data_IF_006297860062
#
_entry.id   IF_006297860062
#
_cell.length_a   1.000
_cell.length_b   1.000
_cell.length_c   1.000
_cell.angle_alpha   90.00
_cell.angle_beta   90.00
_cell.angle_gamma   90.00
#
_symmetry.space_group_name_H-M   'P 1'
#
loop_
_entity.id
_entity.type
_entity.pdbx_description
1 polymer ?
#
# COMPACT_ATOMS: atom_id res chain seq x y z
N UNK A 1 -36.03 -2.98 3.28
CA UNK A 1 -34.24 -3.08 2.94
C UNK A 1 -33.95 -2.28 2.34
N UNK A 2 -32.61 -1.70 2.33
CA UNK A 2 -32.23 -0.76 1.80
C UNK A 2 -31.88 -0.29 0.48
N UNK A 3 -31.90 -1.77 -0.34
CA UNK A 3 -31.34 -1.59 -1.70
C UNK A 3 -32.97 -1.76 -2.49
N UNK A 4 -32.91 -1.15 -3.57
CA UNK A 4 -34.30 -1.11 -4.18
C UNK A 4 -33.83 -0.89 -5.71
N UNK A 5 -34.60 -1.24 -6.93
CA UNK A 5 -34.53 -1.15 -7.92
C UNK A 5 -34.07 0.66 -8.53
N UNK A 6 -34.07 0.91 -7.84
CA UNK A 6 -33.65 2.78 -8.26
C UNK A 6 -31.92 2.69 -7.83
N UNK A 7 -31.59 2.31 -6.73
CA UNK A 7 -30.09 1.90 -6.35
C UNK A 7 -29.69 2.08 -7.25
N UNK A 8 -28.61 2.92 -7.28
CA UNK A 8 -26.72 2.77 -7.96
C UNK A 8 -25.86 2.28 -7.00
N UNK A 9 -24.93 1.44 -7.27
CA UNK A 9 -24.23 1.16 -6.80
C UNK A 9 -23.10 1.78 -6.97
N UNK A 10 -22.29 2.70 -6.16
CA UNK A 10 -20.78 2.86 -7.15
C UNK A 10 -19.42 2.11 -5.75
N UNK A 11 -18.72 1.85 -6.60
CA UNK A 11 -17.86 0.88 -6.45
C UNK A 11 -15.94 1.51 -6.54
N UNK A 12 -15.82 1.53 -5.61
CA UNK A 12 -14.66 2.92 -5.48
C UNK A 12 -13.10 2.16 -5.01
N UNK A 13 -11.78 2.41 -5.68
CA UNK A 13 -10.46 1.38 -5.41
C UNK A 13 -11.00 0.28 -5.42
N UNK A 14 -11.50 -0.69 -6.29
CA UNK A 14 -11.58 -2.06 -6.48
C UNK A 14 -12.11 -2.23 -7.71
N UNK A 15 -12.08 -3.18 -8.25
CA UNK A 15 -12.46 -3.90 -9.56
C UNK A 15 -12.72 -5.55 -9.34
N UNK A 16 -12.43 -5.84 -8.74
CA UNK A 16 -12.20 -7.45 -8.45
C UNK A 16 -13.52 -7.80 -7.20
N UNK A 17 -14.63 -8.52 -7.31
CA UNK A 17 -15.48 -8.67 -6.73
C UNK A 17 -14.95 -9.70 -5.33
N UNK A 18 -14.06 -10.36 -5.73
CA UNK A 18 -13.21 -11.04 -4.54
C UNK A 18 -12.76 -10.05 -3.20
N UNK A 19 -12.45 -9.09 -3.76
CA UNK A 19 -11.85 -8.29 -2.47
C UNK A 19 -13.29 -7.27 -1.52
N UNK A 20 -14.18 -7.41 -2.61
CA UNK A 20 -14.97 -6.55 -1.91
C UNK A 20 -16.04 -6.88 -0.72
N UNK A 21 -15.95 -6.42 0.49
CA UNK A 21 -16.67 -6.39 1.89
C UNK A 21 -17.85 -7.27 1.68
N UNK A 22 -18.65 -6.82 0.86
CA UNK A 22 -19.92 -7.47 1.16
C UNK A 22 -20.36 -7.51 -0.91
N UNK A 23 -20.14 -8.96 -1.30
CA UNK A 23 -20.04 -9.39 -2.98
C UNK A 23 -21.08 -9.41 -3.16
N UNK A 24 -22.45 -9.99 -2.71
CA UNK A 24 -24.06 -9.80 -2.71
C UNK A 24 -24.93 -8.80 -2.86
N UNK A 25 -23.79 -7.72 -2.84
CA UNK A 25 -24.67 -6.23 -3.17
C UNK A 25 -24.46 -6.37 -4.81
N UNK A 26 -23.29 -6.77 -5.40
CA UNK A 26 -23.02 -6.81 -6.52
C UNK A 26 -24.39 -7.56 -7.76
N UNK A 27 -24.74 -8.44 -7.07
CA UNK A 27 -26.23 -9.40 -7.81
C UNK A 27 -27.48 -8.40 -7.14
N UNK A 28 -27.40 -7.79 -6.45
CA UNK A 28 -28.55 -6.83 -5.70
C UNK A 28 -28.85 -6.17 -6.76
N UNK A 29 -28.11 -5.22 -6.97
CA UNK A 29 -28.44 -3.78 -7.89
C UNK A 29 -28.29 -4.44 -9.11
N UNK A 30 -28.68 -3.39 -9.96
CA UNK A 30 -28.94 -3.27 -11.36
C UNK A 30 -27.64 -2.40 -12.17
N UNK A 31 -27.65 -1.33 -11.53
CA UNK A 31 -26.92 -0.29 -11.87
C UNK A 31 -25.79 0.06 -10.99
N UNK A 32 -24.81 -0.33 -11.36
CA UNK A 32 -23.38 -0.68 -11.26
C UNK A 32 -22.35 0.54 -11.67
N UNK A 33 -21.94 1.47 -11.08
CA UNK A 33 -20.70 2.34 -11.45
C UNK A 33 -19.28 1.76 -10.65
N UNK A 34 -17.92 1.95 -11.37
CA UNK A 34 -17.19 1.26 -11.21
C UNK A 34 -16.03 2.28 -11.57
N UNK A 35 -15.14 2.68 -10.10
CA UNK A 35 -13.98 3.75 -10.59
C UNK A 35 -12.70 2.93 -9.92
N UNK A 36 -11.82 2.75 -10.60
CA UNK A 36 -10.42 2.29 -9.83
C UNK A 36 -9.10 2.59 -10.76
N UNK A 37 -7.79 2.18 -10.22
CA UNK A 37 -6.81 2.91 -10.64
C UNK A 37 -5.72 1.80 -10.19
N UNK A 38 -5.97 0.27 -9.91
CA UNK A 38 -5.81 -0.79 -10.29
C UNK A 38 -5.35 -1.32 -11.64
N UNK A 39 -4.09 -2.02 -11.78
CA UNK A 39 -4.03 -3.11 -12.97
C UNK A 39 -5.60 -3.80 -12.75
N UNK A 40 -5.85 -4.00 -14.33
CA UNK A 40 -7.11 -4.85 -14.37
C UNK A 40 -6.59 -6.46 -14.10
N UNK A 41 -7.36 -6.91 -13.34
CA UNK A 41 -7.01 -8.39 -13.38
C UNK A 41 -7.78 -9.47 -14.56
N UNK A 42 -8.00 -10.50 -14.29
CA UNK A 42 -8.75 -11.58 -14.73
C UNK A 42 -10.13 -11.55 -14.84
N UNK A 43 -10.65 -11.01 -12.68
CA UNK A 43 -11.43 -11.29 -12.56
C UNK A 43 -11.74 -9.54 -12.12
N UNK A 44 -13.26 -9.17 -12.80
CA UNK A 44 -13.44 -7.91 -12.76
C UNK A 44 -15.09 -7.76 -12.47
N UNK A 45 -15.39 -6.24 -11.69
CA UNK A 45 -17.03 -6.41 -11.58
C UNK A 45 -17.64 -6.76 -13.06
N UNK A 46 -18.53 -7.84 -13.52
CA UNK A 46 -19.65 -7.64 -14.75
C UNK A 46 -20.75 -6.89 -14.65
N UNK A 47 -21.07 -6.66 -15.80
CA UNK A 47 -22.53 -5.98 -15.50
C UNK A 47 -22.51 -4.48 -15.50
N UNK A 48 -21.45 -3.52 -14.97
CA UNK A 48 -21.18 -2.33 -14.57
C UNK A 48 -21.90 -1.48 -15.79
N UNK A 49 -22.56 -0.68 -15.91
CA UNK A 49 -23.23 0.88 -16.61
C UNK A 49 -22.32 1.46 -17.28
N UNK A 50 -20.81 1.96 -16.05
CA UNK A 50 -20.05 2.57 -16.40
C UNK A 50 -18.43 2.00 -15.70
N UNK A 51 -17.54 1.46 -16.22
CA UNK A 51 -15.96 0.90 -15.48
C UNK A 51 -15.26 1.98 -15.96
N UNK A 52 -14.63 2.73 -15.32
CA UNK A 52 -13.54 3.67 -15.20
C UNK A 52 -12.23 3.17 -14.53
N UNK A 53 -11.52 2.50 -15.32
CA UNK A 53 -10.37 2.07 -14.17
C UNK A 53 -9.19 2.63 -15.35
N UNK A 54 -8.28 3.65 -14.34
CA UNK A 54 -6.90 3.86 -14.63
C UNK A 54 -5.89 3.58 -13.78
N UNK A 55 -4.88 2.79 -15.31
CA UNK A 55 -3.83 2.16 -13.93
C UNK A 55 -2.70 3.49 -13.57
N UNK A 56 -2.67 4.57 -14.47
CA UNK A 56 -1.99 5.39 -14.71
C UNK A 56 -2.65 6.86 -13.61
N UNK A 57 -3.26 7.06 -13.31
CA UNK A 57 -3.80 7.68 -11.89
C UNK A 57 -3.05 7.03 -11.04
N UNK A 58 -3.04 7.95 -9.73
CA UNK A 58 -2.14 8.12 -8.23
C UNK A 58 -2.69 7.18 -7.48
N UNK A 59 -4.04 7.53 -7.59
CA UNK A 59 -5.40 7.03 -6.81
C UNK A 59 -6.46 7.16 -7.43
N UNK A 60 -7.44 6.32 -6.57
CA UNK A 60 -9.19 6.83 -7.32
C UNK A 60 -9.40 8.16 -6.27
N UNK A 61 -9.29 8.32 -5.69
CA UNK A 61 -8.94 9.71 -5.02
C UNK A 61 -9.06 11.05 -5.75
N UNK A 62 -8.04 10.50 -6.94
CA UNK A 62 -7.15 11.46 -8.02
C UNK A 62 -8.71 11.53 -9.01
N UNK A 63 -9.03 10.58 -9.61
CA UNK A 63 -9.38 10.05 -10.35
C UNK A 63 -11.48 10.69 -10.35
N UNK A 64 -11.95 10.67 -8.64
CA UNK A 64 -13.05 11.52 -8.52
C UNK A 64 -13.03 12.88 -8.62
N UNK A 65 -11.76 13.03 -7.91
CA UNK A 65 -11.37 14.75 -7.61
C UNK A 65 -11.29 15.42 -9.42
N UNK A 66 -10.79 14.70 -10.32
CA UNK A 66 -10.52 14.74 -11.57
C UNK A 66 -11.87 15.88 -11.91
N UNK A 67 -12.86 14.42 -12.12
CA UNK A 67 -14.12 14.04 -12.60
C UNK A 67 -14.99 15.07 -12.06
N UNK A 68 -15.14 15.10 -10.74
CA UNK A 68 -15.84 16.18 -9.84
C UNK A 68 -15.79 17.82 -10.49
N UNK A 69 -14.28 18.51 -11.57
CA UNK A 69 -14.12 19.12 -12.08
C UNK A 69 -14.86 19.34 -13.19
N UNK A 70 -15.30 18.15 -13.87
CA UNK A 70 -16.03 17.97 -15.12
C UNK A 70 -17.94 17.80 -14.99
N UNK A 71 -18.19 17.75 -13.75
CA UNK A 71 -19.62 17.94 -13.13
C UNK A 71 -20.43 19.12 -13.44
N UNK A 72 -21.58 19.29 -14.22
CA UNK A 72 -22.13 20.40 -14.30
C UNK A 72 -22.80 20.92 -13.50
N UNK A 73 -23.78 22.32 -12.67
CA UNK A 73 -24.22 22.61 -11.77
C UNK A 73 -22.99 23.02 -10.25
N UNK A 74 -21.87 22.31 -10.39
CA UNK A 74 -20.75 23.15 -9.62
C UNK A 74 -20.67 22.42 -8.01
N UNK A 75 -21.06 21.02 -8.68
CA UNK A 75 -20.95 20.25 -7.56
C UNK A 75 -18.84 20.29 -6.69
N UNK A 76 -18.39 20.78 -5.31
CA UNK A 76 -17.54 20.70 -5.29
C UNK A 76 -17.29 20.14 -3.64
N UNK A 77 -16.30 19.66 -3.43
CA UNK A 77 -16.02 18.78 -2.07
C UNK A 77 -16.27 19.89 -1.39
N UNK A 78 -16.85 19.85 -0.18
CA UNK A 78 -17.08 20.24 1.44
C UNK A 78 -15.21 20.19 1.83
N UNK A 79 -15.09 20.84 2.59
CA UNK A 79 -13.67 21.11 3.50
C UNK A 79 -13.31 19.70 3.82
N UNK A 80 -14.18 19.29 4.07
CA UNK A 80 -13.81 17.55 5.11
C UNK A 80 -13.68 16.28 4.40
N UNK A 81 -14.66 16.56 3.08
CA UNK A 81 -14.64 15.54 1.86
C UNK A 81 -13.38 15.72 1.11
N UNK A 82 -12.78 16.88 1.16
CA UNK A 82 -11.61 17.46 0.54
C UNK A 82 -10.53 16.99 1.51
N UNK A 83 -10.36 17.19 2.60
CA UNK A 83 -9.05 16.49 2.99
C UNK A 83 -9.36 15.23 3.36
N UNK A 84 -10.56 14.47 3.36
CA UNK A 84 -10.48 12.88 2.77
C UNK A 84 -9.46 12.42 1.76
N UNK A 85 -10.37 13.02 0.63
CA UNK A 85 -9.36 12.84 -0.60
C UNK A 85 -8.23 13.47 -0.51
N UNK A 86 -8.24 14.20 -0.53
CA UNK A 86 -6.39 14.89 0.09
C UNK A 86 -5.77 13.74 0.72
N UNK A 87 -6.08 13.05 1.21
CA UNK A 87 -5.44 12.10 2.58
C UNK A 87 -5.18 11.11 1.42
N UNK A 88 -6.28 10.73 1.01
CA UNK A 88 -6.34 9.28 -0.31
C UNK A 88 -5.07 9.44 -1.02
N UNK A 89 -5.37 10.67 -1.84
CA UNK A 89 -3.74 10.99 -2.96
C UNK A 89 -2.77 10.75 -2.03
N UNK A 90 -2.18 11.23 -1.03
CA UNK A 90 -1.21 11.73 -0.33
C UNK A 90 -0.63 9.85 0.07
N UNK A 91 -1.39 9.08 0.55
CA UNK A 91 -1.40 7.83 0.92
C UNK A 91 -1.06 6.65 -0.32
N UNK A 92 -1.35 6.49 -1.35
CA UNK A 92 -1.21 6.16 -2.52
C UNK A 92 -0.09 6.62 -3.27
N UNK A 93 0.21 7.83 -3.16
CA UNK A 93 1.59 8.50 -3.81
C UNK A 93 2.42 8.32 -3.24
N UNK A 94 2.44 8.00 -1.64
CA UNK A 94 3.03 7.53 -0.13
C UNK A 94 4.39 9.36 -0.37
N UNK A 95 3.47 10.63 -0.26
CA UNK A 95 3.62 11.65 0.06
C UNK A 95 3.97 12.42 -1.30
N UNK A 96 3.36 12.15 -2.30
CA UNK A 96 4.14 12.08 -3.58
C UNK A 96 5.01 11.47 -4.07
N UNK A 97 5.73 10.62 -4.17
CA UNK A 97 7.33 10.29 -4.16
C UNK A 97 6.74 9.52 -5.05
N UNK A 98 5.41 8.42 -5.37
CA UNK A 98 5.32 7.23 -5.97
C UNK A 98 4.42 7.67 -6.76
N UNK A 99 4.23 7.13 -8.43
CA UNK A 99 3.15 7.26 -9.23
C UNK A 99 2.21 9.01 -9.13
N UNK A 100 3.10 9.77 -8.85
CA UNK A 100 2.84 11.00 -8.76
C UNK A 100 3.04 11.75 -10.72
N UNK A 101 1.94 12.15 -10.89
CA UNK A 101 1.85 12.82 -12.37
C UNK A 101 1.58 14.35 -12.48
N UNK A 102 1.77 14.64 -13.19
CA UNK A 102 1.23 16.72 -13.39
C UNK A 102 -0.44 16.39 -13.17
N UNK A 103 -1.41 15.26 -13.42
CA UNK A 103 -2.60 15.32 -12.74
C UNK A 103 -2.60 15.36 -11.08
N UNK A 104 -2.00 14.25 -10.74
CA UNK A 104 -1.94 14.38 -9.18
C UNK A 104 -1.96 15.73 -8.81
N UNK A 105 -0.98 16.88 -9.08
CA UNK A 105 -0.80 17.76 -8.35
C UNK A 105 -1.78 19.01 -8.52
N UNK A 106 -2.69 18.96 -9.73
CA UNK A 106 -3.60 19.71 -10.47
C UNK A 106 -4.60 19.23 -9.49
N UNK A 107 -4.66 17.59 -9.47
CA UNK A 107 -6.05 17.51 -7.91
C UNK A 107 -5.51 18.10 -7.12
N UNK A 108 -4.62 17.94 -6.10
CA UNK A 108 -4.33 18.41 -4.84
C UNK A 108 -4.59 20.00 -4.84
N UNK A 109 -4.18 20.96 -6.09
CA UNK A 109 -4.51 21.77 -6.00
C UNK A 109 -5.62 21.93 -5.98
N UNK A 110 -6.86 21.39 -6.79
CA UNK A 110 -8.43 21.43 -6.95
C UNK A 110 -8.85 21.21 -5.80
N UNK A 111 -8.40 20.11 -4.50
CA UNK A 111 -9.25 20.17 -3.57
C UNK A 111 -8.31 20.96 -2.14
N UNK A 112 -7.20 21.13 -2.72
CA UNK A 112 -6.64 23.23 -1.88
C UNK A 112 -8.05 24.09 -1.84
N UNK A 113 -8.32 24.19 -3.11
CA UNK A 113 -9.29 25.00 -3.36
C UNK A 113 -10.42 25.17 -2.71
N UNK A 114 -11.12 23.91 -2.99
CA UNK A 114 -12.12 23.31 -1.97
C UNK A 114 -11.94 22.69 -0.38
N UNK A 115 -10.86 23.86 0.44
CA UNK A 115 -11.01 23.46 1.58
C UNK A 115 -10.02 22.57 2.51
N UNK A 116 -9.08 21.41 1.37
CA UNK A 116 -8.78 20.52 2.09
C UNK A 116 -6.90 21.20 3.22
N UNK A 117 -7.28 20.65 4.36
CA UNK A 117 -5.67 21.28 5.05
C UNK A 117 -4.99 20.53 5.26
N UNK A 118 -4.10 21.11 4.91
CA UNK A 118 -2.60 19.87 4.95
C UNK A 118 -1.96 19.82 6.71
N UNK A 119 -2.46 20.53 6.70
CA UNK A 119 -2.07 20.39 8.42
C UNK A 119 -3.25 19.57 9.50
N UNK A 120 -4.44 19.64 8.81
CA UNK A 120 -6.06 18.27 9.50
C UNK A 120 -5.28 17.33 8.87
N UNK A 121 -4.27 16.90 7.77
CA UNK A 121 -4.52 15.86 7.12
C UNK A 121 -3.05 14.90 8.03
N UNK A 122 -2.56 15.83 8.05
CA UNK A 122 -1.25 15.25 8.87
C UNK A 122 -1.21 14.70 10.29
N UNK A 123 -2.19 15.63 10.83
CA UNK A 123 -2.94 15.05 12.18
C UNK A 123 -3.25 13.81 12.51
N UNK A 124 -4.37 13.57 11.39
CA UNK A 124 -4.85 12.52 11.12
C UNK A 124 -3.36 11.05 10.56
N UNK A 125 -2.65 11.09 10.12
CA UNK A 125 -1.67 10.26 10.10
C UNK A 125 -0.47 10.29 11.28
N UNK A 126 -0.49 10.93 12.21
CA UNK A 126 0.13 10.87 12.98
C UNK A 126 0.44 9.11 13.85
N UNK A 127 1.63 8.77 14.35
CA UNK A 127 1.74 7.52 14.80
C UNK A 127 1.43 7.71 16.18
N UNK A 128 1.02 6.75 16.63
CA UNK A 128 1.44 6.59 18.24
C UNK A 128 2.62 6.08 18.52
N UNK A 129 3.46 6.59 20.24
CA UNK A 129 4.30 6.89 20.25
C UNK A 129 5.03 6.07 20.50
N UNK A 130 4.60 4.71 21.13
CA UNK A 130 4.52 3.19 21.01
C UNK A 130 5.46 2.43 19.83
N UNK A 131 4.81 3.28 18.84
CA UNK A 131 4.18 2.53 17.46
C UNK A 131 5.67 3.21 16.75
N UNK A 132 6.18 4.51 17.16
CA UNK A 132 7.43 5.19 16.67
C UNK A 132 8.93 4.55 17.10
N UNK A 133 8.34 4.02 18.63
CA UNK A 133 9.27 3.34 18.90
C UNK A 133 9.74 2.37 18.79
N UNK A 134 8.69 1.86 18.90
CA UNK A 134 8.78 0.30 18.17
C UNK A 134 9.64 -0.13 16.85
N UNK A 135 9.16 0.95 15.78
CA UNK A 135 9.83 1.16 14.43
C UNK A 135 11.19 1.69 14.66
N UNK A 136 11.37 2.40 15.41
CA UNK A 136 12.64 2.80 15.46
C UNK A 136 13.71 2.48 15.85
N UNK A 137 13.00 1.36 17.33
CA UNK A 137 14.32 0.32 17.33
C UNK A 137 14.44 -0.73 16.68
N UNK A 138 14.06 -1.55 15.69
CA UNK A 138 13.36 -1.89 14.20
C UNK A 138 14.59 -1.48 13.46
N UNK A 139 14.74 -0.20 13.51
CA UNK A 139 15.38 0.83 12.12
C UNK A 139 16.69 0.51 12.70
N UNK A 140 17.39 1.04 13.96
CA UNK A 140 18.17 0.68 15.03
C UNK A 140 19.29 -0.34 15.31
N UNK A 141 18.38 -1.70 14.88
CA UNK A 141 19.15 -2.78 15.28
C UNK A 141 19.24 -3.48 13.95
N UNK A 142 19.17 -3.16 12.53
CA UNK A 142 19.06 -3.28 11.04
C UNK A 142 20.84 -3.75 10.66
N UNK A 143 20.97 -4.91 10.30
CA UNK A 143 22.09 -5.33 9.62
C UNK A 143 22.16 -5.01 8.51
N UNK A 144 23.21 -4.47 7.77
CA UNK A 144 23.52 -3.95 6.42
C UNK A 144 24.08 -5.26 6.10
N UNK A 145 23.64 -6.19 5.13
CA UNK A 145 23.77 -7.04 4.32
C UNK A 145 24.18 -7.15 3.10
N UNK A 146 25.46 -7.37 2.57
CA UNK A 146 25.75 -7.12 0.90
C UNK A 146 26.12 -5.78 0.75
N UNK A 147 25.84 -4.78 1.69
CA UNK A 147 26.34 -3.02 1.28
C UNK A 147 24.89 -2.84 1.35
N UNK A 148 23.83 -3.42 0.66
CA UNK A 148 22.94 -2.76 0.04
C UNK A 148 21.12 -3.37 0.54
N UNK A 149 21.72 -4.70 1.40
CA UNK A 149 20.07 -4.94 2.37
C UNK A 149 19.81 -4.59 3.71
N UNK A 150 19.12 -3.79 4.18
CA UNK A 150 18.95 -3.73 5.47
C UNK A 150 17.83 -4.94 5.88
N UNK A 151 18.46 -5.55 7.11
CA UNK A 151 17.64 -6.72 7.46
C UNK A 151 17.37 -6.29 8.88
N UNK A 152 16.16 -6.36 9.45
CA UNK A 152 16.00 -6.30 10.82
C UNK A 152 14.57 -6.99 11.84
N UNK A 153 14.75 -6.73 12.64
CA UNK A 153 13.35 -7.30 13.64
C UNK A 153 12.47 -6.44 14.15
N UNK A 154 11.08 -6.38 14.41
CA UNK A 154 10.56 -5.54 14.82
C UNK A 154 10.47 -6.74 16.56
N UNK A 155 11.17 -6.13 17.50
CA UNK A 155 11.12 -6.64 19.05
C UNK A 155 10.14 -6.63 19.96
N UNK A 156 9.07 -5.37 19.57
CA UNK A 156 8.27 -5.35 20.76
C UNK A 156 6.83 -4.65 20.10
N UNK A 157 6.15 -4.73 20.89
CA UNK A 157 5.05 -4.11 20.88
C UNK A 157 4.46 -2.41 20.56
N UNK A 158 3.75 -2.31 19.69
CA UNK A 158 2.90 -0.63 19.14
C UNK A 158 1.29 -1.24 19.58
N UNK A 159 0.84 -0.40 19.20
CA UNK A 159 -0.89 -0.36 19.34
C UNK A 159 -0.91 -1.27 17.92
N UNK A 160 -0.69 -0.87 16.67
CA UNK A 160 -0.63 -1.24 15.38
C UNK A 160 -0.40 -2.89 15.65
N UNK A 161 -0.89 -3.43 14.65
CA UNK A 161 -0.19 -4.85 14.27
C UNK A 161 1.35 -5.26 14.00
N UNK A 162 1.74 -6.08 14.34
CA UNK A 162 3.00 -6.34 14.36
C UNK A 162 3.41 -6.12 12.94
N UNK A 163 2.95 -6.75 12.33
CA UNK A 163 2.83 -7.16 10.87
C UNK A 163 2.80 -5.71 9.92
N UNK A 164 1.93 -5.18 10.54
CA UNK A 164 1.99 -3.09 9.54
C UNK A 164 3.25 -2.59 10.26
N UNK A 165 3.52 -2.69 11.49
CA UNK A 165 4.74 -1.96 12.17
C UNK A 165 5.80 -2.60 11.30
N UNK A 166 6.39 -4.14 10.80
CA UNK A 166 7.32 -4.20 9.88
C UNK A 166 7.20 -3.72 8.59
N UNK A 167 6.11 -3.95 7.96
CA UNK A 167 5.66 -3.04 6.91
C UNK A 167 6.33 -1.61 6.67
N UNK A 168 5.93 -1.04 8.07
CA UNK A 168 6.67 0.62 7.96
C UNK A 168 7.77 0.65 8.06
N UNK A 169 8.50 -0.14 8.68
CA UNK A 169 10.14 -0.20 9.01
C UNK A 169 10.56 -0.67 8.09
N UNK A 170 10.08 -1.27 7.35
CA UNK A 170 10.96 -2.10 5.47
C UNK A 170 10.69 -0.79 5.41
N UNK A 171 9.65 -0.18 4.91
CA UNK A 171 9.86 1.45 4.01
C UNK A 171 10.55 2.39 4.70
N UNK A 172 10.41 2.53 6.00
CA UNK A 172 11.55 3.46 6.59
C UNK A 172 13.08 3.08 6.24
N UNK A 173 13.63 2.05 6.28
CA UNK A 173 14.56 1.65 6.45
C UNK A 173 15.11 1.99 4.62
N UNK A 174 14.57 2.32 3.68
CA UNK A 174 14.62 2.28 2.27
C UNK A 174 15.26 3.82 2.11
N UNK A 175 14.93 4.93 3.28
CA UNK A 175 15.28 6.27 3.13
C UNK A 175 16.75 5.99 3.38
N UNK A 176 17.15 5.14 4.12
CA UNK A 176 18.88 5.26 4.58
C UNK A 176 19.36 4.90 3.13
N UNK A 177 20.56 6.21 2.61
CA UNK A 177 21.35 6.06 1.52
C UNK A 177 22.11 4.67 1.34
N UNK A 178 22.16 4.38 0.20
CA UNK A 178 22.71 2.69 0.24
C UNK A 178 21.80 1.54 0.38
N UNK A 179 21.22 2.06 0.86
CA UNK A 179 20.04 0.69 1.02
C UNK A 179 19.36 0.75 -0.31
N UNK A 180 19.15 -0.25 -0.65
CA UNK A 180 18.41 -0.99 -2.27
C UNK A 180 17.07 -1.94 -1.98
N UNK A 181 17.09 -2.82 -0.52
CA UNK A 181 16.26 -3.29 -0.34
C UNK A 181 16.20 -3.49 1.45
N UNK A 182 15.01 -3.53 1.99
CA UNK A 182 15.10 -3.84 3.29
C UNK A 182 14.12 -4.92 3.49
N UNK A 183 14.54 -5.99 4.50
CA UNK A 183 13.77 -6.79 5.04
C UNK A 183 13.64 -6.89 6.88
N UNK A 184 12.29 -6.73 7.15
CA UNK A 184 12.22 -6.74 8.61
C UNK A 184 10.57 -7.72 9.02
N UNK A 185 11.05 -8.17 9.64
CA UNK A 185 10.67 -9.55 10.43
C UNK A 185 9.86 -9.38 11.89
N UNK A 186 9.13 -9.91 11.99
CA UNK A 186 8.31 -10.80 13.40
C UNK A 186 7.81 -11.68 13.88
N UNK A 187 7.73 -12.11 14.67
CA UNK A 187 7.48 -13.52 15.66
C UNK A 187 5.95 -13.26 16.43
N UNK A 188 4.73 -13.55 15.46
CA UNK A 188 3.48 -13.96 15.94
C UNK A 188 3.16 -15.15 16.14
N UNK A 189 2.71 -15.37 17.59
CA UNK A 189 2.59 -16.92 18.09
C UNK A 189 3.75 -17.83 17.61
N UNK A 190 3.04 -18.60 16.57
CA UNK A 190 4.42 -19.55 16.25
C UNK A 190 4.49 -19.09 14.57
N UNK A 191 4.44 -18.47 13.94
CA UNK A 191 4.38 -17.93 12.77
C UNK A 191 5.22 -16.52 12.62
N UNK A 192 6.43 -16.44 12.04
CA UNK A 192 7.53 -15.52 11.48
C UNK A 192 6.73 -15.02 10.58
N UNK A 193 6.73 -13.58 10.22
CA UNK A 193 6.09 -12.95 9.49
C UNK A 193 7.10 -11.83 8.67
N UNK A 194 7.60 -12.29 7.73
CA UNK A 194 8.27 -11.32 7.13
C UNK A 194 7.70 -10.15 5.62
N UNK A 195 8.26 -8.97 6.09
CA UNK A 195 8.21 -8.20 5.12
C UNK A 195 9.17 -7.35 4.18
N UNK A 196 9.14 -7.49 3.13
CA UNK A 196 9.96 -6.91 2.22
C UNK A 196 9.68 -6.05 1.34
N UNK A 197 10.76 -5.15 1.00
CA UNK A 197 10.56 -3.49 0.34
C UNK A 197 11.63 -3.23 -0.65
N UNK A 198 11.47 -2.92 -1.45
CA UNK A 198 12.98 -2.67 -2.76
C UNK A 198 12.84 -1.04 -3.54
N UNK A 199 13.85 -0.56 -3.50
CA UNK A 199 13.81 0.73 -4.64
C UNK A 199 13.83 -0.48 -5.66
N UNK A 200 13.39 0.27 -6.95
CA UNK A 200 12.96 -0.18 -8.86
C UNK A 200 14.10 -1.23 -9.23
N UNK A 201 15.50 -1.22 -8.68
CA UNK A 201 16.57 -2.23 -8.97
C UNK A 201 16.41 -3.22 -8.70
N UNK A 202 15.42 -3.34 -7.61
CA UNK A 202 15.64 -5.04 -6.56
C UNK A 202 14.01 -5.47 -6.86
N UNK A 203 14.54 -6.55 -7.23
CA UNK A 203 12.98 -7.43 -6.58
C UNK A 203 13.00 -8.47 -5.88
N UNK A 204 12.39 -8.19 -5.01
CA UNK A 204 12.27 -8.46 -3.31
C UNK A 204 10.77 -9.61 -3.67
N UNK A 205 9.62 -9.94 -4.91
CA UNK A 205 9.19 -10.99 -5.03
C UNK A 205 9.71 -12.35 -5.06
N UNK A 206 10.81 -12.04 -5.97
CA UNK A 206 11.51 -13.54 -6.11
C UNK A 206 12.10 -13.95 -5.15
N UNK A 207 12.83 -12.60 -4.41
CA UNK A 207 12.95 -13.17 -3.06
C UNK A 207 12.34 -13.57 -1.52
N UNK A 208 11.05 -13.46 -1.82
CA UNK A 208 9.56 -13.17 -0.95
C UNK A 208 9.45 -14.97 -1.42
N UNK A 209 9.34 -15.10 -2.95
CA UNK A 209 9.23 -16.64 -3.50
C UNK A 209 9.94 -17.83 -3.16
N UNK A 210 11.53 -17.32 -2.98
CA UNK A 210 12.34 -18.36 -2.41
C UNK A 210 12.13 -18.83 -1.37
N UNK A 211 11.23 -17.78 -0.35
CA UNK A 211 10.94 -18.09 1.04
C UNK A 211 9.58 -18.83 1.42
N UNK A 212 9.01 -19.06 0.29
CA UNK A 212 7.24 -19.88 -0.02
C UNK A 212 6.47 -18.45 0.25
N UNK A 213 6.44 -17.18 0.30
CA UNK A 213 5.94 -16.10 0.49
C UNK A 213 5.75 -15.55 -0.78
N UNK A 214 5.24 -14.39 -1.32
CA UNK A 214 4.96 -13.60 -2.90
C UNK A 214 4.57 -12.05 -2.49
N UNK A 215 3.83 -11.59 -3.46
CA UNK A 215 4.08 -10.04 -3.68
C UNK A 215 4.17 -9.12 -5.17
N UNK A 216 4.33 -8.16 -5.57
CA UNK A 216 5.04 -7.74 -6.03
C UNK A 216 6.73 -7.04 -6.03
N UNK A 217 7.42 -6.64 -7.38
CA UNK A 217 8.77 -6.39 -7.55
C UNK A 217 9.44 -5.73 -6.23
N UNK A 218 8.50 -5.00 -5.96
CA UNK A 218 8.69 -3.54 -4.59
C UNK A 218 8.14 -4.06 -3.21
N UNK A 219 7.49 -4.59 -3.46
CA UNK A 219 6.45 -4.53 -1.85
C UNK A 219 6.09 -6.53 -2.00
N UNK A 220 6.70 -7.05 -0.59
CA UNK A 220 6.50 -8.86 -0.98
C UNK A 220 6.47 -9.08 0.70
N UNK A 221 5.99 -10.34 0.66
CA UNK A 221 6.11 -10.71 2.21
C UNK A 221 6.28 -12.80 2.36
N UNK A 222 6.45 -12.97 3.02
CA UNK A 222 6.71 -14.33 3.35
C UNK A 222 6.43 -14.58 4.52
N UNK A 223 5.60 -15.93 5.54
CA UNK A 223 5.16 -16.63 6.70
C UNK A 223 5.78 -17.73 6.76
N UNK A 224 6.45 -17.53 8.06
CA UNK A 224 7.11 -19.15 8.36
C UNK A 224 6.77 -19.33 9.31
N UNK A 225 6.36 -20.31 9.53
CA UNK A 225 5.38 -21.13 10.38
C UNK A 225 6.60 -22.25 11.05
N UNK A 226 6.43 -22.28 12.29
CA UNK A 226 6.88 -23.10 13.57
C UNK A 226 8.58 -22.78 13.30
N UNK A 227 9.06 -21.82 13.26
CA UNK A 227 10.69 -20.93 13.33
C UNK A 227 10.46 -19.92 14.04
N UNK A 228 11.81 -19.75 14.55
CA UNK A 228 12.13 -18.91 15.00
C UNK A 228 12.95 -17.65 14.25
N UNK A 229 13.26 -16.60 14.67
CA UNK A 229 13.86 -15.42 14.06
C UNK A 229 14.81 -15.28 13.78
N UNK A 230 15.65 -15.94 13.94
CA UNK A 230 17.14 -16.23 13.70
C UNK A 230 17.20 -17.25 12.63
N UNK A 231 16.86 -18.52 12.45
CA UNK A 231 16.53 -19.02 11.52
C UNK A 231 16.06 -18.33 10.29
N UNK A 232 14.76 -17.51 10.43
CA UNK A 232 14.76 -16.65 9.16
C UNK A 232 15.45 -15.64 8.67
N UNK A 233 16.15 -14.87 9.79
CA UNK A 233 17.66 -14.15 8.88
C UNK A 233 18.38 -15.29 8.26
N UNK A 234 18.81 -16.20 8.80
CA UNK A 234 19.74 -17.00 8.28
C UNK A 234 19.32 -17.69 6.83
N UNK A 235 17.57 -17.96 6.60
CA UNK A 235 17.29 -18.14 5.34
C UNK A 235 17.00 -17.13 4.28
N UNK A 236 16.78 -16.03 4.69
CA UNK A 236 17.17 -14.72 4.23
C UNK A 236 18.04 -14.19 3.40
N UNK A 237 19.04 -14.67 4.40
CA UNK A 237 20.49 -14.10 3.62
C UNK A 237 20.78 -15.20 2.84
N UNK A 238 20.81 -16.80 3.10
CA UNK A 238 20.88 -17.70 1.90
C UNK A 238 20.09 -17.41 0.71
N UNK A 239 18.75 -17.08 1.00
CA UNK A 239 17.94 -16.67 -0.68
C UNK A 239 18.55 -15.49 -1.18
N UNK A 240 18.90 -14.15 -0.42
CA UNK A 240 20.00 -13.17 -1.43
C UNK A 240 21.14 -13.71 -1.62
N UNK A 241 22.05 -14.59 -1.19
CA UNK A 241 23.39 -15.22 -1.90
C UNK A 241 23.38 -15.82 -2.71
N UNK A 242 21.82 -16.47 -3.02
CA UNK A 242 21.63 -17.63 -4.25
C UNK A 242 21.16 -16.35 -5.50
N UNK A 243 20.33 -15.42 -4.84
CA UNK A 243 19.63 -14.28 -6.00
C UNK A 243 20.91 -13.46 -6.54
N UNK A 244 22.23 -13.42 -6.37
CA UNK A 244 23.05 -12.81 -6.28
C UNK A 244 24.31 -13.87 -7.25
N UNK A 245 24.11 -15.07 -6.74
CA UNK A 245 24.85 -15.98 -7.80
C UNK A 245 23.99 -16.37 -8.71
N UNK A 246 23.27 -16.14 -9.11
CA UNK A 246 21.94 -16.24 -10.48
C UNK A 246 22.02 -15.38 -11.27
N UNK A 247 22.31 -14.10 -10.83
CA UNK A 247 22.48 -12.86 -11.58
C UNK A 247 21.48 -11.92 -11.44
N UNK A 248 20.47 -12.52 -10.54
CA UNK A 248 18.85 -11.92 -10.15
C UNK A 248 19.02 -10.47 -9.75
N UNK A 249 20.47 -10.48 -9.12
CA UNK A 249 20.17 -8.51 -8.77
C UNK A 249 21.35 -7.96 -8.98
N UNK A 250 20.68 -6.75 -9.77
CA UNK A 250 21.14 -5.92 -10.68
C UNK A 250 22.62 -4.96 -10.05
#
# INVERSE_FOLDING_TARGET
GLVDSTTMLVVVDCDRPSIIDEPELLNMVKTKVVFDHHRQSSETIQGAVLSYCEPYASSASELIAEMMQYIQDGVKARPLEADCMYGGVVIDTREFTNQTGVRTFEVAAYLRRCGADITRIRKVFREDFSDYQAKADAIGRADIYRDFYAISTLGKKGEDSPTVLCAKAANELLNIRGIKASVVMTKVEDTVFISARSIDEMNVQVLMEKLGGGGHRTVAGAQMQGMEVEECIKKVKEAIDEMIIEGEVA
#
